data_IF_083447324571
#
_entry.id   IF_083447324571
#
_cell.length_a   1.000
_cell.length_b   1.000
_cell.length_c   1.000
_cell.angle_alpha   90.00
_cell.angle_beta   90.00
_cell.angle_gamma   90.00
#
_symmetry.space_group_name_H-M   'P 1'
#
loop_
_entity.id
_entity.type
_entity.pdbx_description
1 polymer ?
#
# COMPACT_ATOMS: atom_id res chain seq x y z
N UNK A 1 -79.40 19.56 -2.51
CA UNK A 1 -77.40 18.95 -2.62
C UNK A 1 -76.86 18.75 -1.40
N UNK A 2 -76.13 18.35 -1.46
CA UNK A 2 -75.27 17.84 -0.37
C UNK A 2 -74.32 19.26 0.25
N UNK A 3 -73.95 19.33 1.35
CA UNK A 3 -73.58 20.29 1.87
C UNK A 3 -71.83 20.21 1.67
N UNK A 4 -71.37 21.76 1.55
CA UNK A 4 -69.84 21.97 1.36
C UNK A 4 -69.11 21.06 2.28
N UNK A 5 -67.79 20.68 2.30
CA UNK A 5 -66.81 20.13 2.78
C UNK A 5 -66.00 21.39 3.69
N UNK A 6 -66.34 21.51 5.31
CA UNK A 6 -65.04 22.54 5.65
C UNK A 6 -63.44 22.33 5.04
N UNK A 7 -62.91 23.76 5.46
CA UNK A 7 -61.75 23.80 4.49
C UNK A 7 -60.33 23.30 5.38
N UNK A 8 -59.62 22.70 4.91
CA UNK A 8 -58.67 21.62 5.09
C UNK A 8 -57.33 23.04 6.05
N UNK A 9 -57.29 22.59 7.48
CA UNK A 9 -56.37 23.68 8.34
C UNK A 9 -55.17 23.30 7.87
N UNK A 10 -54.10 24.22 7.41
CA UNK A 10 -52.87 23.50 7.04
C UNK A 10 -52.15 23.43 8.55
N UNK A 11 -51.07 21.82 7.94
CA UNK A 11 -50.80 21.42 9.24
C UNK A 11 -49.53 22.31 9.98
N UNK A 12 -49.26 22.90 11.19
CA UNK A 12 -47.78 23.40 11.22
C UNK A 12 -46.43 22.65 10.56
N UNK A 13 -45.82 23.51 10.07
CA UNK A 13 -44.62 23.09 9.20
C UNK A 13 -43.86 23.05 10.57
N UNK A 14 -43.48 21.46 10.67
CA UNK A 14 -42.55 21.36 11.91
C UNK A 14 -41.12 21.88 11.31
N UNK A 15 -40.02 22.75 12.07
CA UNK A 15 -39.13 23.30 11.39
C UNK A 15 -38.03 22.26 11.25
N UNK A 16 -37.86 21.98 10.15
CA UNK A 16 -36.99 21.31 9.36
C UNK A 16 -35.70 21.05 10.23
N UNK A 17 -34.96 20.07 10.89
CA UNK A 17 -33.74 20.18 11.38
C UNK A 17 -32.78 20.51 10.41
N UNK A 18 -31.73 20.86 10.72
CA UNK A 18 -31.03 21.04 10.01
C UNK A 18 -30.15 19.96 10.23
N UNK A 19 -29.60 19.68 8.81
CA UNK A 19 -28.69 18.51 8.38
C UNK A 19 -27.38 18.56 9.17
N UNK A 20 -26.95 17.29 9.55
CA UNK A 20 -25.55 16.80 10.29
C UNK A 20 -24.08 17.66 9.44
N UNK A 21 -23.87 18.51 10.47
CA UNK A 21 -22.24 18.46 9.85
C UNK A 21 -21.92 17.33 9.23
N UNK A 22 -21.17 17.53 7.54
CA UNK A 22 -20.47 16.55 6.83
C UNK A 22 -19.06 16.07 8.24
N UNK A 23 -18.96 14.83 8.43
CA UNK A 23 -17.72 14.19 9.15
C UNK A 23 -16.73 15.15 8.75
N UNK A 24 -15.50 15.67 9.76
CA UNK A 24 -14.43 16.19 8.85
C UNK A 24 -13.95 15.29 8.08
N UNK A 25 -13.01 15.59 6.80
CA UNK A 25 -12.35 15.05 6.03
C UNK A 25 -11.75 14.18 6.89
N UNK A 26 -11.10 12.57 6.16
CA UNK A 26 -10.49 11.75 6.66
C UNK A 26 -9.01 12.25 6.86
N UNK A 27 -8.57 12.68 8.09
CA UNK A 27 -6.84 12.62 8.33
C UNK A 27 -6.28 11.90 7.47
N UNK A 28 -5.20 12.93 6.88
CA UNK A 28 -4.39 12.01 5.92
C UNK A 28 -3.49 10.71 6.28
N UNK A 29 -4.69 9.51 6.19
CA UNK A 29 -3.31 8.31 6.48
C UNK A 29 -1.96 8.36 6.34
N UNK A 30 -1.50 8.29 7.08
CA UNK A 30 -0.07 8.18 6.85
C UNK A 30 0.63 7.23 5.14
N UNK A 31 0.67 7.75 4.67
CA UNK A 31 1.26 6.78 3.33
C UNK A 31 1.91 5.82 3.50
N UNK A 32 1.61 4.45 3.01
CA UNK A 32 2.53 3.72 3.42
C UNK A 32 3.67 3.31 3.10
N UNK A 33 4.10 3.01 4.34
CA UNK A 33 6.37 3.43 4.44
C UNK A 33 6.42 1.96 3.47
N UNK A 34 6.63 2.13 2.13
CA UNK A 34 6.71 0.85 1.67
C UNK A 34 6.23 0.65 0.59
N UNK A 35 6.61 -0.36 -0.63
CA UNK A 35 5.60 -1.15 -1.69
C UNK A 35 5.52 -2.67 -1.92
N UNK A 36 6.14 -3.54 -0.50
CA UNK A 36 6.48 -5.02 -0.69
C UNK A 36 5.03 -5.28 -0.80
N UNK A 37 4.84 -6.30 -1.46
CA UNK A 37 3.61 -7.25 -1.45
C UNK A 37 3.36 -8.21 0.28
N UNK A 38 2.00 -8.28 0.21
CA UNK A 38 1.48 -9.11 1.32
C UNK A 38 2.08 -10.80 0.88
N UNK A 39 2.61 -11.13 2.19
CA UNK A 39 3.12 -12.73 1.81
C UNK A 39 1.80 -13.66 1.74
N UNK A 40 1.71 -14.10 0.54
CA UNK A 40 0.60 -15.20 0.57
C UNK A 40 0.87 -16.65 0.70
N UNK A 41 2.16 -16.87 1.08
CA UNK A 41 2.66 -18.07 1.50
C UNK A 41 3.95 -17.83 1.99
N UNK A 42 3.82 -19.29 2.78
CA UNK A 42 5.01 -19.63 3.63
C UNK A 42 6.36 -19.84 3.00
N UNK A 43 7.48 -19.14 3.00
CA UNK A 43 8.71 -19.69 2.46
C UNK A 43 9.63 -20.37 3.70
N UNK A 44 9.95 -21.41 3.12
CA UNK A 44 10.19 -22.72 3.74
C UNK A 44 11.75 -22.90 3.60
N UNK A 45 12.85 -23.19 4.07
CA UNK A 45 14.10 -23.97 4.03
C UNK A 45 14.96 -23.24 3.62
N UNK A 46 14.61 -21.99 3.39
CA UNK A 46 15.98 -20.46 3.46
C UNK A 46 16.43 -19.29 4.73
N UNK A 47 16.10 -20.19 5.63
CA UNK A 47 16.36 -19.60 6.85
C UNK A 47 18.22 -19.54 6.84
N UNK A 48 18.99 -20.14 6.33
CA UNK A 48 20.31 -20.13 6.58
C UNK A 48 20.58 -19.05 5.42
N UNK A 49 19.91 -19.22 4.11
CA UNK A 49 19.78 -18.05 3.12
C UNK A 49 19.59 -16.15 3.61
N UNK A 50 18.68 -16.22 4.33
CA UNK A 50 18.27 -15.36 5.31
C UNK A 50 18.82 -14.76 6.11
N UNK A 51 20.04 -15.40 7.02
CA UNK A 51 20.74 -14.92 7.88
C UNK A 51 21.53 -14.85 6.88
N UNK A 52 22.31 -15.29 6.43
CA UNK A 52 23.60 -14.87 5.79
C UNK A 52 23.50 -12.96 4.83
N UNK A 53 22.18 -13.03 4.24
CA UNK A 53 21.48 -11.60 3.57
C UNK A 53 21.58 -10.75 5.09
N UNK A 54 21.04 -10.96 5.96
CA UNK A 54 20.66 -9.88 6.86
C UNK A 54 22.26 -10.29 7.66
N UNK A 55 23.08 -10.69 7.87
CA UNK A 55 24.62 -10.53 8.45
C UNK A 55 25.03 -9.70 7.18
N UNK A 56 25.14 -9.80 4.90
CA UNK A 56 25.12 -8.68 4.78
C UNK A 56 25.34 -7.65 4.94
N UNK A 57 24.12 -6.96 4.41
CA UNK A 57 23.03 -5.88 4.53
C UNK A 57 23.92 -4.86 5.47
N UNK A 58 24.39 -5.06 6.61
CA UNK A 58 24.91 -3.78 7.98
C UNK A 58 26.17 -3.23 6.96
N UNK A 59 26.78 -3.90 6.29
CA UNK A 59 28.59 -4.53 5.97
C UNK A 59 28.43 -4.15 4.96
N UNK A 60 27.67 -3.92 3.72
CA UNK A 60 27.79 -3.87 2.50
C UNK A 60 26.63 -2.94 1.77
N UNK A 61 26.44 -1.64 0.92
CA UNK A 61 25.40 -1.21 0.56
C UNK A 61 24.62 -1.54 -0.61
N UNK A 62 25.60 -2.88 -0.88
CA UNK A 62 24.73 -3.59 -2.19
C UNK A 62 25.00 -5.46 -2.19
N UNK A 63 24.29 -5.95 -1.83
CA UNK A 63 24.22 -7.69 -2.16
C UNK A 63 23.28 -8.00 -3.05
N UNK A 64 24.23 -8.81 -4.20
CA UNK A 64 23.75 -9.51 -5.18
C UNK A 64 23.61 -10.88 -5.02
N UNK A 65 22.14 -11.17 -5.02
CA UNK A 65 21.66 -12.61 -4.81
C UNK A 65 21.56 -12.84 -6.57
N UNK A 66 23.35 -14.50 -6.45
CA UNK A 66 23.38 -14.92 -7.75
C UNK A 66 22.82 -16.60 -7.81
N UNK A 67 22.46 -17.21 -8.73
CA UNK A 67 21.76 -18.74 -9.10
C UNK A 67 21.13 -18.82 -9.60
N UNK A 68 20.80 -20.24 -10.22
CA UNK A 68 19.75 -21.11 -11.39
C UNK A 68 18.40 -19.89 -11.50
N UNK A 69 18.16 -19.63 -12.92
CA UNK A 69 16.46 -19.61 -13.14
C UNK A 69 15.54 -20.37 -11.78
N UNK A 70 14.76 -19.67 -11.68
CA UNK A 70 13.68 -20.23 -10.98
C UNK A 70 13.81 -20.75 -9.19
N UNK A 71 15.13 -19.99 -8.71
CA UNK A 71 15.61 -20.17 -7.64
C UNK A 71 14.97 -19.60 -6.43
N UNK A 72 13.98 -18.25 -6.74
CA UNK A 72 13.53 -17.81 -6.04
C UNK A 72 14.37 -16.34 -5.15
N UNK A 73 15.38 -15.94 -5.78
CA UNK A 73 16.30 -15.20 -5.35
C UNK A 73 14.84 -13.68 -5.20
N UNK A 74 14.20 -12.99 -5.96
CA UNK A 74 13.58 -12.64 -5.93
C UNK A 74 12.81 -12.50 -4.74
N UNK A 75 12.23 -13.42 -4.11
CA UNK A 75 11.19 -13.58 -2.99
C UNK A 75 12.06 -13.93 -2.14
N UNK A 76 13.40 -13.94 -2.05
CA UNK A 76 14.32 -14.14 -1.26
C UNK A 76 15.02 -12.16 -0.28
N UNK A 77 15.04 -12.03 -1.63
CA UNK A 77 15.22 -10.63 -1.07
C UNK A 77 14.14 -9.67 -0.72
N UNK A 78 12.63 -9.94 -1.17
CA UNK A 78 11.46 -9.73 -0.48
C UNK A 78 11.38 -10.07 0.89
N UNK A 79 11.42 -11.28 1.18
CA UNK A 79 11.56 -12.02 2.37
C UNK A 79 12.57 -11.22 3.49
N UNK A 80 13.94 -10.78 3.14
CA UNK A 80 14.87 -10.34 3.71
C UNK A 80 14.62 -8.64 3.83
N UNK A 81 13.46 -8.21 3.26
CA UNK A 81 13.20 -6.93 3.38
C UNK A 81 12.29 -6.38 4.00
N UNK A 82 11.24 -7.60 4.53
CA UNK A 82 10.18 -7.39 5.29
C UNK A 82 10.19 -8.21 5.96
N UNK A 83 11.13 -8.58 6.97
CA UNK A 83 11.83 -8.55 7.70
C UNK A 83 12.68 -7.67 8.67
N UNK A 84 12.93 -6.78 8.02
CA UNK A 84 13.79 -5.48 8.45
C UNK A 84 12.64 -3.97 8.98
N UNK A 85 13.59 -4.25 10.08
CA UNK A 85 13.03 -3.07 11.10
C UNK A 85 12.09 -1.96 10.34
N UNK A 86 13.55 -1.36 9.11
CA UNK A 86 12.91 -0.31 8.28
C UNK A 86 11.88 -0.44 7.36
N UNK A 87 11.22 0.25 6.71
CA UNK A 87 10.35 -0.11 5.49
C UNK A 87 11.60 -0.29 4.31
N UNK A 88 10.72 -1.70 3.62
CA UNK A 88 11.45 -1.70 2.36
C UNK A 88 10.99 -1.33 1.00
N UNK A 89 11.51 -1.22 0.01
CA UNK A 89 11.07 -0.29 -1.41
C UNK A 89 11.81 -2.07 -2.68
N UNK A 90 10.72 -2.34 -3.44
CA UNK A 90 10.81 -3.12 -4.31
C UNK A 90 11.05 -2.09 -5.62
N UNK A 91 11.94 -1.97 -6.65
CA UNK A 91 12.31 -1.04 -7.18
C UNK A 91 12.49 -2.41 -8.56
N UNK A 92 11.84 -2.68 -9.65
CA UNK A 92 11.92 -3.49 -11.01
C UNK A 92 12.64 -2.46 -11.87
N UNK A 93 14.08 -2.66 -12.34
CA UNK A 93 14.51 -2.21 -13.24
C UNK A 93 14.41 -1.89 -14.79
N UNK A 94 14.00 -1.14 -15.55
CA UNK A 94 13.90 -1.17 -16.67
C UNK A 94 14.98 -1.36 -17.58
N UNK A 95 15.43 -1.64 -18.84
CA UNK A 95 16.42 -1.82 -19.63
C UNK A 95 16.39 -0.68 -20.18
N UNK A 96 17.81 0.08 -20.27
CA UNK A 96 17.65 1.51 -20.94
C UNK A 96 19.12 1.09 -22.35
N UNK A 97 18.54 1.51 -23.68
CA UNK A 97 19.21 0.87 -24.73
C UNK A 97 20.63 2.74 -25.30
N UNK A 98 20.32 3.36 -23.96
CA UNK A 98 21.60 4.33 -23.74
C UNK A 98 21.40 4.88 -22.64
N UNK A 99 22.56 5.31 -22.23
CA UNK A 99 23.43 5.73 -20.82
C UNK A 99 22.46 7.36 -20.73
N UNK A 100 22.40 8.20 -21.69
CA UNK A 100 21.60 9.91 -21.45
C UNK A 100 20.52 9.41 -21.36
N UNK A 101 19.64 8.20 -20.99
CA UNK A 101 18.18 7.96 -20.31
C UNK A 101 17.99 7.88 -18.72
N UNK A 102 19.12 7.57 -18.41
CA UNK A 102 18.74 7.83 -17.16
C UNK A 102 18.16 8.72 -16.27
N UNK A 103 18.41 10.10 -16.50
CA UNK A 103 17.69 11.12 -16.20
C UNK A 103 15.93 11.13 -16.26
N UNK A 104 15.81 10.61 -17.08
CA UNK A 104 13.95 10.65 -17.28
C UNK A 104 13.65 9.62 -16.78
N UNK A 105 14.37 8.49 -16.67
CA UNK A 105 14.15 7.21 -16.21
C UNK A 105 13.99 6.64 -14.29
N UNK A 106 14.08 8.10 -14.08
CA UNK A 106 14.02 7.59 -11.83
C UNK A 106 13.33 8.88 -11.63
#
# INVERSE_FOLDING_TARGET
GPAPAPPLRPSPAEPLRPPPDPPPPPEPSEAPRGNLRPRLTSFVGREPDLEALHGALPRHPLVTLIGPGGSGKPRLAEHAAADHPEPGWLVELARLDHPAAVPGAV
#
